data_IF_815486446404
#
_entry.id   IF_815486446404
#
_cell.length_a   1.000
_cell.length_b   1.000
_cell.length_c   1.000
_cell.angle_alpha   90.00
_cell.angle_beta   90.00
_cell.angle_gamma   90.00
#
_symmetry.space_group_name_H-M   'P 1'
#
loop_
_entity.id
_entity.type
_entity.pdbx_description
1 polymer ?
#
# COMPACT_ATOMS: atom_id res chain seq x y z
N UNK A 1 -3.90 -10.22 -19.17
CA UNK A 1 -3.57 -8.70 -18.43
C UNK A 1 -3.60 -8.08 -17.58
N UNK A 2 -3.08 -8.12 -16.29
CA UNK A 2 -3.16 -7.75 -15.65
C UNK A 2 -3.40 -6.29 -15.38
N UNK A 3 -4.95 -4.98 -14.32
CA UNK A 3 -4.54 -3.67 -14.54
C UNK A 3 -4.48 -3.76 -12.76
N UNK A 4 -3.77 -2.48 -12.95
CA UNK A 4 -3.97 -2.31 -11.10
C UNK A 4 -4.24 -0.96 -11.44
N UNK A 5 -5.25 -0.96 -10.22
CA UNK A 5 -6.39 0.56 -10.22
C UNK A 5 -5.66 0.95 -9.12
N UNK A 6 -5.61 2.07 -8.66
CA UNK A 6 -4.92 2.98 -7.79
C UNK A 6 -6.14 3.68 -7.63
N UNK A 7 -6.37 3.81 -5.54
CA UNK A 7 -7.46 4.49 -5.04
C UNK A 7 -6.80 5.42 -3.92
N UNK A 8 -7.16 6.34 -3.75
CA UNK A 8 -6.68 6.90 -2.48
C UNK A 8 -8.23 7.41 -1.50
N UNK A 9 -9.00 7.01 -1.78
CA UNK A 9 -10.36 7.67 -0.57
C UNK A 9 -11.07 6.57 -0.68
N UNK A 10 -12.32 6.86 0.39
CA UNK A 10 -12.97 5.40 0.42
C UNK A 10 -14.15 5.22 -0.37
N UNK A 11 -14.46 6.15 -1.06
CA UNK A 11 -15.27 6.40 -2.34
C UNK A 11 -14.87 5.78 -3.28
N UNK A 12 -13.37 6.01 -3.69
CA UNK A 12 -12.66 5.06 -5.21
C UNK A 12 -12.68 3.52 -4.67
N UNK A 13 -12.64 3.85 -3.14
CA UNK A 13 -12.09 2.00 -3.15
C UNK A 13 -13.93 1.31 -3.10
N UNK A 14 -14.84 1.75 -2.51
CA UNK A 14 -15.97 1.30 -2.66
C UNK A 14 -15.97 0.79 -3.71
N UNK A 15 -15.88 2.02 -4.76
CA UNK A 15 -16.23 1.78 -6.32
C UNK A 15 -15.58 0.25 -6.63
N UNK A 16 -14.43 0.66 -6.76
CA UNK A 16 -13.06 -0.62 -7.68
C UNK A 16 -13.60 -1.83 -6.94
N UNK A 17 -14.30 -1.83 -4.98
CA UNK A 17 -14.17 -3.31 -4.93
C UNK A 17 -15.88 -3.49 -6.05
N UNK A 18 -16.79 -3.01 -6.13
CA UNK A 18 -18.05 -3.32 -7.17
C UNK A 18 -17.40 -3.33 -8.00
N UNK A 19 -16.50 -3.37 -8.98
CA UNK A 19 -16.51 -3.52 -10.36
C UNK A 19 -15.20 -5.19 -10.23
N UNK A 20 -15.21 -5.91 -9.54
CA UNK A 20 -14.53 -6.36 -8.88
C UNK A 20 -12.88 -7.03 -9.68
N UNK A 21 -12.40 -5.62 -9.28
CA UNK A 21 -10.97 -5.71 -10.14
C UNK A 21 -10.13 -6.78 -9.11
N UNK A 22 -9.18 -7.33 -9.79
CA UNK A 22 -8.42 -8.67 -9.41
C UNK A 22 -6.91 -7.71 -8.04
N UNK A 23 -6.46 -6.76 -8.77
CA UNK A 23 -5.33 -6.01 -8.30
C UNK A 23 -5.74 -4.70 -7.99
N UNK A 24 -5.99 -3.78 -6.61
CA UNK A 24 -5.85 -2.40 -6.34
C UNK A 24 -4.65 -1.89 -5.61
N UNK A 25 -4.15 -0.83 -5.93
CA UNK A 25 -3.44 -0.35 -5.29
C UNK A 25 -3.50 0.65 -4.37
N UNK A 26 -3.55 0.56 -3.03
CA UNK A 26 -3.71 1.91 -2.13
C UNK A 26 -2.99 2.93 -1.76
N UNK A 27 -3.10 3.88 -2.42
CA UNK A 27 -1.80 5.36 -2.45
C UNK A 27 -2.10 6.37 -1.27
N UNK A 28 -0.64 5.64 -0.18
CA UNK A 28 -0.99 6.72 1.15
C UNK A 28 -0.91 8.00 1.13
N UNK A 29 -0.45 8.39 -0.17
CA UNK A 29 -0.09 10.14 -0.26
C UNK A 29 -1.35 10.67 -1.11
N UNK A 30 -2.01 11.73 0.21
CA UNK A 30 -2.79 12.37 -0.32
C UNK A 30 -2.72 13.51 -1.90
N UNK A 31 -3.08 13.44 -2.50
CA UNK A 31 -3.15 13.78 -3.89
C UNK A 31 -3.39 16.10 -3.51
N UNK A 32 -4.09 16.30 -3.12
CA UNK A 32 -4.25 17.50 -2.64
C UNK A 32 -3.06 18.20 -2.10
N UNK A 33 -2.82 17.41 -0.93
CA UNK A 33 -1.70 18.44 0.37
C UNK A 33 -0.23 17.20 -0.24
N UNK A 34 0.03 16.16 -0.49
CA UNK A 34 1.47 15.57 -0.81
C UNK A 34 1.48 14.95 0.52
N UNK A 35 0.78 14.73 1.73
CA UNK A 35 1.05 14.18 2.91
C UNK A 35 0.74 13.15 2.66
N UNK A 36 1.69 12.23 3.27
CA UNK A 36 1.72 10.47 3.29
C UNK A 36 1.13 9.79 4.64
N UNK A 37 0.33 9.03 5.22
CA UNK A 37 -0.22 8.51 5.82
C UNK A 37 -0.50 7.35 5.71
N UNK A 38 0.94 6.24 6.10
CA UNK A 38 0.00 5.18 6.30
C UNK A 38 -1.01 4.35 6.39
N UNK A 39 -1.56 4.72 7.45
CA UNK A 39 -2.81 4.48 8.27
C UNK A 39 -3.73 4.53 7.12
N UNK A 40 -3.66 4.82 6.17
CA UNK A 40 -4.87 5.10 4.63
C UNK A 40 -5.21 4.37 4.33
N UNK A 41 -4.58 3.18 4.42
CA UNK A 41 -5.04 1.14 4.25
C UNK A 41 -5.24 0.72 5.05
N UNK A 42 -5.06 1.00 6.60
CA UNK A 42 -5.91 0.30 7.13
C UNK A 42 -7.22 0.77 7.47
N UNK A 43 -7.31 2.19 7.58
CA UNK A 43 -8.66 2.81 7.11
C UNK A 43 -9.71 2.81 5.93
N UNK A 44 -9.12 2.27 5.14
CA UNK A 44 -9.74 1.74 3.63
C UNK A 44 -10.17 0.39 3.88
N UNK A 45 -9.29 -0.44 4.48
CA UNK A 45 -9.32 -2.08 4.63
C UNK A 45 -10.60 -2.76 5.71
N UNK A 46 -10.65 -1.39 6.86
CA UNK A 46 -11.59 -1.89 7.77
C UNK A 46 -12.71 -1.06 7.16
N UNK A 47 -12.91 -0.38 6.61
CA UNK A 47 -14.49 0.24 5.80
C UNK A 47 -15.15 -0.87 4.95
N UNK A 48 -14.43 -1.60 4.13
CA UNK A 48 -14.60 -2.62 2.82
C UNK A 48 -14.10 -3.62 3.52
N UNK A 49 -14.66 -4.88 2.83
CA UNK A 49 -14.65 -6.14 2.82
C UNK A 49 -13.50 -6.41 1.43
N UNK A 50 -12.22 -6.71 1.12
CA UNK A 50 -11.59 -6.71 -0.07
C UNK A 50 -12.08 -8.34 -0.49
N UNK A 51 -12.42 -9.31 0.25
CA UNK A 51 -12.50 -10.39 -0.40
C UNK A 51 -11.58 -10.93 -0.69
N UNK A 52 -11.31 -11.41 -2.36
CA UNK A 52 -10.12 -11.97 -3.02
C UNK A 52 -9.55 -11.10 -3.65
N UNK A 53 -9.80 -9.68 -3.64
CA UNK A 53 -8.94 -8.50 -4.31
C UNK A 53 -7.34 -8.45 -3.53
N UNK A 54 -6.38 -8.26 -4.00
CA UNK A 54 -5.21 -8.22 -4.07
C UNK A 54 -4.56 -6.41 -3.42
N UNK A 55 -4.21 -6.83 -2.54
CA UNK A 55 -4.20 -4.56 -2.15
C UNK A 55 -2.59 -4.95 -2.06
N UNK A 56 -2.03 -3.55 -2.57
CA UNK A 56 -0.78 -3.05 -3.04
C UNK A 56 -0.94 -1.92 -1.70
N UNK A 57 0.10 -2.17 -0.76
CA UNK A 57 0.09 -0.36 -0.09
C UNK A 57 1.06 0.18 -0.78
N UNK A 58 0.49 1.59 -1.32
CA UNK A 58 1.65 2.29 -1.57
C UNK A 58 2.07 3.72 -0.69
N UNK A 59 3.17 4.25 -0.95
CA UNK A 59 3.90 5.46 -0.42
C UNK A 59 3.77 5.45 0.86
N UNK A 60 4.85 5.99 1.34
CA UNK A 60 5.42 6.31 3.14
C UNK A 60 5.88 5.08 3.82
N UNK A 61 6.07 3.91 2.89
CA UNK A 61 7.13 2.44 3.21
C UNK A 61 8.44 2.78 3.70
N UNK A 62 8.79 3.18 4.72
CA UNK A 62 10.05 3.57 5.32
C UNK A 62 10.72 2.74 5.89
N UNK A 63 10.40 1.52 6.05
CA UNK A 63 11.11 0.50 6.98
C UNK A 63 10.09 -0.85 7.14
N UNK A 64 11.24 -1.66 7.95
CA UNK A 64 10.07 -3.02 8.16
C UNK A 64 9.08 -2.68 9.36
N UNK A 65 9.20 -1.85 9.97
CA UNK A 65 7.89 -1.56 11.10
C UNK A 65 6.88 -1.64 9.39
N UNK A 66 6.75 -0.46 9.22
CA UNK A 66 6.04 -0.15 8.24
C UNK A 66 5.15 -1.58 7.73
N UNK A 67 6.26 -1.95 6.89
CA UNK A 67 5.48 -3.31 6.37
C UNK A 67 5.26 -4.80 7.20
N UNK A 68 5.21 -4.93 8.55
CA UNK A 68 4.31 -5.49 9.11
C UNK A 68 3.14 -4.82 9.92
N UNK A 69 3.31 -4.09 9.77
CA UNK A 69 1.99 -2.96 10.46
C UNK A 69 0.75 -3.33 9.29
N UNK A 70 1.40 -2.69 7.90
CA UNK A 70 0.63 -2.99 6.70
C UNK A 70 -0.18 -4.64 6.34
N UNK A 71 1.08 -5.22 6.44
CA UNK A 71 0.18 -6.74 6.85
C UNK A 71 -0.54 -7.05 6.80
N UNK A 72 -0.20 -6.68 8.62
CA UNK A 72 -1.26 -6.87 9.98
C UNK A 72 -3.11 -6.55 9.62
N UNK A 73 -3.12 -5.48 9.05
CA UNK A 73 -3.90 -4.37 8.97
C UNK A 73 -4.54 -5.08 6.81
N UNK A 74 -3.84 -6.14 6.53
CA UNK A 74 -4.46 -6.59 5.42
C UNK A 74 -3.91 -6.33 3.56
N UNK A 75 -2.86 -5.63 3.92
CA UNK A 75 -2.25 -5.16 2.93
C UNK A 75 -1.51 -6.94 2.10
N UNK A 76 -1.45 -7.03 0.94
CA UNK A 76 -1.02 -8.48 0.46
C UNK A 76 0.42 -7.89 -0.42
N UNK A 77 0.70 -6.75 -0.92
CA UNK A 77 1.71 -6.45 -1.09
C UNK A 77 2.55 -4.44 -1.03
N UNK A 78 4.18 -4.62 -0.92
CA UNK A 78 4.03 -3.21 -0.95
C UNK A 78 4.94 -2.85 -2.11
N UNK A 79 4.76 -1.44 -2.00
CA UNK A 79 5.39 -0.34 -3.46
C UNK A 79 6.58 0.69 -2.30
N UNK A 80 7.79 0.13 -2.39
CA UNK A 80 8.58 0.61 -1.41
C UNK A 80 9.79 1.75 -2.28
N UNK A 81 9.54 1.96 -3.52
CA UNK A 81 10.26 2.43 -3.92
C UNK A 81 11.16 3.71 -3.75
N UNK A 82 10.36 4.69 -3.46
CA UNK A 82 10.75 6.00 -2.45
C UNK A 82 11.87 5.75 -1.70
N UNK A 83 11.31 5.13 -0.75
CA UNK A 83 12.13 5.05 0.61
C UNK A 83 13.95 3.89 0.23
N UNK A 84 13.49 2.94 -0.93
CA UNK A 84 14.79 2.35 -1.35
C UNK A 84 15.90 3.55 -1.76
N UNK A 85 15.00 4.25 -2.43
CA UNK A 85 16.00 5.25 -3.11
C UNK A 85 16.54 6.53 -2.92
N UNK A 86 16.01 6.78 -1.44
CA UNK A 86 16.36 8.00 -0.74
C UNK A 86 17.62 7.37 0.64
N UNK A 87 17.76 5.95 0.22
CA UNK A 87 19.07 5.56 1.34
C UNK A 87 19.91 5.16 1.02
N UNK A 88 21.12 5.43 1.92
CA UNK A 88 22.37 5.34 1.38
C UNK A 88 23.28 4.19 0.50
N UNK A 89 22.42 3.18 1.46
CA UNK A 89 22.48 1.78 1.31
C UNK A 89 21.88 1.13 0.60
N UNK A 90 21.21 1.02 -0.66
CA UNK A 90 20.30 0.51 -1.25
C UNK A 90 19.80 -1.09 -1.19
N UNK A 91 21.21 -1.70 -0.68
CA UNK A 91 20.86 -3.59 -0.49
C UNK A 91 20.89 -3.52 0.58
N UNK A 92 20.94 -2.96 1.77
CA UNK A 92 20.80 -3.23 3.36
C UNK A 92 19.68 -2.64 3.52
N UNK A 93 19.14 -1.85 2.65
CA UNK A 93 17.70 -1.49 2.85
C UNK A 93 16.68 -2.33 2.47
N UNK A 94 16.79 -2.93 0.84
CA UNK A 94 16.21 -4.13 0.56
C UNK A 94 16.17 -5.38 1.19
N UNK A 95 17.39 -5.74 2.12
CA UNK A 95 17.57 -6.79 2.74
C UNK A 95 16.72 -6.90 3.50
N UNK A 96 16.87 -5.87 4.29
CA UNK A 96 16.03 -5.10 5.76
C UNK A 96 14.87 -5.41 5.13
N UNK A 97 14.01 -4.92 4.51
CA UNK A 97 12.70 -5.04 4.32
C UNK A 97 12.15 -6.28 3.83
N UNK A 98 12.86 -7.41 3.26
CA UNK A 98 12.22 -8.81 2.56
C UNK A 98 12.60 -9.62 3.92
N UNK A 99 13.19 -9.36 4.23
CA UNK A 99 12.89 -10.24 5.79
C UNK A 99 12.01 -9.39 6.79
N UNK A 100 11.07 -8.11 6.42
CA UNK A 100 9.93 -7.99 6.98
C UNK A 100 9.04 -8.79 6.40
N UNK A 101 8.93 -9.06 5.39
CA UNK A 101 8.03 -9.70 4.63
C UNK A 101 7.63 -11.09 5.34
#
# INVERSE_FOLDING_TARGET
LEVLIEVHTEEEFGEVLKANYHLVGINNRNLDNLQVDITNTERLLKRYNKGKTLIISESGISGPKDIQYLKSVGADAFLVGTSIMQTPDIRAKISEMYYAL
#
